data_IF_290219413482
#
_entry.id   IF_290219413482
#
_cell.length_a   1.000
_cell.length_b   1.000
_cell.length_c   1.000
_cell.angle_alpha   90.00
_cell.angle_beta   90.00
_cell.angle_gamma   90.00
#
_symmetry.space_group_name_H-M   'P 1'
#
loop_
_entity.id
_entity.type
_entity.pdbx_description
1 polymer ?
#
# COMPACT_ATOMS: atom_id res chain seq x y z
N UNK A 1 -5.37 6.24 41.70
CA UNK A 1 -4.44 6.39 40.31
C UNK A 1 -4.88 7.97 39.65
N UNK A 2 -3.87 8.64 39.39
CA UNK A 2 -4.26 9.56 38.76
C UNK A 2 -3.98 9.92 37.30
N UNK A 3 -3.72 8.90 36.67
CA UNK A 3 -3.33 8.71 34.89
C UNK A 3 -3.53 7.85 34.18
N UNK A 4 -4.29 7.51 33.20
CA UNK A 4 -4.72 6.75 32.67
C UNK A 4 -3.89 6.72 30.95
N UNK A 5 -3.31 5.44 30.55
CA UNK A 5 -2.96 5.44 29.39
C UNK A 5 -3.77 5.44 27.85
N UNK A 6 -3.45 6.66 26.69
CA UNK A 6 -4.22 5.84 26.32
C UNK A 6 -3.35 5.27 24.42
N UNK A 7 -3.36 4.49 24.28
CA UNK A 7 -1.91 3.59 23.19
C UNK A 7 -2.98 3.52 21.53
N UNK A 8 -1.94 4.29 20.89
CA UNK A 8 -2.66 3.88 19.30
C UNK A 8 -1.41 3.34 18.51
N UNK A 9 -2.16 2.11 17.80
CA UNK A 9 -1.08 1.28 16.72
C UNK A 9 -1.37 1.43 15.17
N UNK A 10 -0.32 1.57 14.99
CA UNK A 10 0.00 1.99 13.49
C UNK A 10 1.07 0.75 12.65
N UNK A 11 -0.35 -0.17 12.17
CA UNK A 11 0.25 -1.60 11.15
C UNK A 11 0.28 -1.49 10.41
N UNK A 12 1.73 -1.78 9.16
CA UNK A 12 2.13 -2.32 8.25
C UNK A 12 2.07 -3.25 7.39
N UNK A 13 1.52 -4.18 6.49
CA UNK A 13 1.31 -5.62 6.41
C UNK A 13 2.05 -5.65 4.98
N UNK A 14 2.46 -6.76 4.60
CA UNK A 14 3.07 -7.17 3.07
C UNK A 14 2.03 -7.70 2.87
N UNK A 15 0.96 -7.56 1.59
CA UNK A 15 0.44 -8.82 0.91
C UNK A 15 1.27 -9.47 -0.05
N UNK A 16 1.04 -10.63 0.51
CA UNK A 16 1.62 -11.78 -0.53
C UNK A 16 1.22 -11.96 -1.98
N UNK A 17 0.94 -11.37 -2.46
CA UNK A 17 1.03 -11.03 -4.06
C UNK A 17 2.44 -11.69 -4.80
N UNK A 18 1.58 -12.21 -6.37
CA UNK A 18 3.34 -12.65 -7.42
C UNK A 18 3.46 -11.30 -7.41
N UNK A 19 2.90 -10.69 -8.03
CA UNK A 19 3.24 -9.21 -8.44
C UNK A 19 3.25 -7.44 -7.71
N UNK A 20 3.75 -6.90 -8.00
CA UNK A 20 3.62 -5.74 -7.16
C UNK A 20 2.41 -4.60 -7.91
N UNK A 21 1.96 -3.87 -6.55
CA UNK A 21 1.31 -2.79 -6.31
C UNK A 21 0.98 -2.49 -7.61
N UNK A 22 1.84 -1.56 -8.09
CA UNK A 22 1.52 -0.71 -9.40
C UNK A 22 2.28 -0.92 -11.11
N UNK A 23 3.15 -2.11 -10.75
CA UNK A 23 3.61 -2.92 -12.42
C UNK A 23 3.80 -4.40 -12.09
N UNK A 24 4.29 -4.92 -13.12
CA UNK A 24 4.25 -6.59 -13.37
C UNK A 24 5.99 -6.98 -12.45
N UNK A 25 6.50 -6.42 -12.24
CA UNK A 25 7.82 -6.93 -11.08
C UNK A 25 7.13 -7.82 -10.13
N UNK A 26 7.81 -9.17 -10.01
CA UNK A 26 7.76 -10.41 -9.34
C UNK A 26 8.04 -9.46 -7.36
N UNK A 27 7.22 -9.76 -7.18
CA UNK A 27 7.15 -9.33 -5.18
C UNK A 27 7.68 -10.71 -4.73
N UNK A 28 9.04 -10.81 -4.65
CA UNK A 28 9.45 -11.92 -4.15
C UNK A 28 10.86 -11.59 -3.12
N UNK A 29 11.00 -12.23 -2.19
CA UNK A 29 11.76 -12.72 -1.22
C UNK A 29 13.37 -13.05 -1.40
N UNK A 30 14.50 -12.06 -1.27
CA UNK A 30 15.57 -12.83 -1.48
C UNK A 30 16.49 -12.79 -3.09
N UNK A 31 15.90 -12.14 -3.74
CA UNK A 31 16.46 -11.84 -4.98
C UNK A 31 17.83 -11.01 -5.04
N UNK A 32 18.60 -11.29 -6.03
CA UNK A 32 19.68 -10.54 -6.20
C UNK A 32 19.10 -8.61 -6.42
N UNK A 33 20.46 -7.98 -5.36
CA UNK A 33 19.73 -6.23 -5.92
C UNK A 33 19.66 -5.82 -7.04
N UNK A 34 18.50 -4.91 -7.17
CA UNK A 34 17.81 -4.41 -7.81
C UNK A 34 17.67 -5.61 -9.38
N UNK A 35 17.22 -6.40 -9.11
CA UNK A 35 16.79 -7.93 -10.31
C UNK A 35 15.33 -7.23 -10.23
N UNK A 36 14.44 -7.61 -9.53
CA UNK A 36 12.91 -7.22 -9.52
C UNK A 36 12.83 -6.12 -9.73
N UNK A 37 12.77 -5.41 -10.85
CA UNK A 37 12.49 -3.81 -11.11
C UNK A 37 12.74 -3.31 -12.37
N UNK A 38 11.77 -2.52 -12.74
CA UNK A 38 10.83 -1.87 -14.00
C UNK A 38 11.12 -0.52 -13.93
N UNK A 39 11.25 0.04 -14.94
CA UNK A 39 10.72 1.83 -15.49
C UNK A 39 9.36 2.05 -14.12
N UNK A 40 8.71 1.68 -13.97
CA UNK A 40 7.63 2.18 -13.10
C UNK A 40 7.95 1.89 -11.89
N UNK A 41 8.48 1.12 -11.26
CA UNK A 41 8.75 0.99 -9.87
C UNK A 41 10.11 1.31 -9.54
N UNK A 42 11.04 1.95 -10.43
CA UNK A 42 12.22 2.89 -10.43
C UNK A 42 11.61 4.35 -10.75
N UNK A 43 11.01 4.61 -10.71
CA UNK A 43 10.18 5.76 -11.10
C UNK A 43 10.69 6.71 -12.07
N UNK A 44 11.17 6.10 -13.62
CA UNK A 44 11.72 6.42 -14.63
C UNK A 44 10.46 8.01 -15.32
N UNK A 45 11.26 8.35 -15.72
CA UNK A 45 10.40 9.35 -16.78
C UNK A 45 9.31 8.78 -18.06
N UNK A 46 8.17 9.07 -17.56
CA UNK A 46 7.22 8.83 -18.44
C UNK A 46 6.08 7.59 -18.00
N UNK A 47 6.23 6.87 -17.08
CA UNK A 47 5.81 5.30 -16.78
C UNK A 47 4.46 6.10 -15.96
N UNK A 48 3.51 5.38 -15.75
CA UNK A 48 2.73 5.30 -15.20
C UNK A 48 2.08 3.73 -14.13
N UNK A 49 1.30 3.96 -13.37
CA UNK A 49 1.10 3.17 -12.21
C UNK A 49 0.02 2.00 -13.12
N UNK A 50 -0.05 0.73 -12.65
CA UNK A 50 -1.15 -0.11 -12.84
C UNK A 50 -1.29 -1.21 -11.66
N UNK A 51 -2.87 -0.62 -11.25
CA UNK A 51 -2.66 -1.22 -10.29
C UNK A 51 -2.98 -2.58 -9.70
N UNK A 52 -2.40 -3.68 -9.58
CA UNK A 52 -2.29 -4.90 -9.33
C UNK A 52 -4.07 -5.68 -8.42
N UNK A 53 -4.82 -6.29 -8.99
CA UNK A 53 -6.08 -6.48 -9.02
C UNK A 53 -6.20 -7.17 -7.53
N UNK A 54 -5.43 -8.34 -7.64
CA UNK A 54 -4.86 -9.16 -5.57
C UNK A 54 -4.79 -8.05 -4.71
N UNK A 55 -3.98 -7.05 -5.23
CA UNK A 55 -3.60 -5.91 -3.97
C UNK A 55 -5.34 -5.86 -3.45
N UNK A 56 -5.70 -5.16 -4.56
CA UNK A 56 -7.77 -4.66 -4.03
C UNK A 56 -8.17 -5.97 -3.88
N UNK A 57 -8.31 -6.97 -3.93
CA UNK A 57 -9.44 -7.86 -3.41
C UNK A 57 -8.70 -8.32 -2.15
N UNK A 58 -6.86 -8.44 -2.04
CA UNK A 58 -6.52 -8.97 -0.72
C UNK A 58 -6.84 -7.46 0.54
N UNK A 59 -6.89 -6.73 0.04
CA UNK A 59 -7.31 -5.46 1.57
C UNK A 59 -8.87 -5.16 1.38
N UNK A 60 -9.51 -5.81 0.50
CA UNK A 60 -11.16 -6.06 0.77
C UNK A 60 -11.69 -7.08 1.80
N UNK A 61 -10.66 -8.52 1.35
CA UNK A 61 -10.87 -9.32 2.27
C UNK A 61 -10.56 -8.96 3.59
N UNK A 62 -9.53 -8.54 3.80
CA UNK A 62 -8.91 -8.02 5.15
C UNK A 62 -9.32 -6.78 5.89
N UNK A 63 -10.13 -6.04 5.17
CA UNK A 63 -11.06 -5.32 5.59
C UNK A 63 -12.83 -5.76 6.03
N UNK A 64 -13.08 -7.08 5.20
CA UNK A 64 -14.02 -7.64 5.56
C UNK A 64 -13.95 -8.41 7.08
N UNK A 65 -12.56 -9.18 7.16
CA UNK A 65 -12.29 -10.19 8.23
C UNK A 65 -12.17 -8.97 9.55
N UNK A 66 -11.69 -7.63 9.16
CA UNK A 66 -11.39 -6.91 10.09
C UNK A 66 -12.57 -5.53 11.01
N UNK A 67 -14.27 -6.44 10.22
CA UNK A 67 -15.24 -5.67 10.01
C UNK A 67 -15.48 -4.38 9.99
N UNK A 68 -14.26 -3.94 8.73
CA UNK A 68 -14.71 -2.55 8.11
C UNK A 68 -15.96 -2.51 7.56
N UNK A 69 -16.03 -0.97 7.34
CA UNK A 69 -17.03 -0.71 6.42
C UNK A 69 -15.90 -0.72 4.80
N UNK A 70 -16.22 -1.49 3.80
CA UNK A 70 -15.82 -1.13 2.69
C UNK A 70 -16.55 -0.11 1.74
N UNK A 71 -15.75 1.02 1.35
CA UNK A 71 -15.65 2.06 0.26
C UNK A 71 -16.55 1.72 -1.24
N UNK A 72 -17.32 1.98 -1.37
CA UNK A 72 -18.43 1.99 -2.67
C UNK A 72 -17.39 3.15 -3.53
N UNK A 73 -16.47 3.98 -3.22
CA UNK A 73 -15.48 4.74 -4.23
C UNK A 73 -14.34 4.98 -3.10
N UNK A 74 -13.41 4.53 -3.53
CA UNK A 74 -12.28 4.77 -2.97
C UNK A 74 -11.20 5.43 -4.40
N UNK A 75 -10.23 6.33 -3.80
CA UNK A 75 -9.12 6.67 -4.68
C UNK A 75 -7.41 6.65 -4.09
N UNK A 76 -6.69 6.77 -5.13
CA UNK A 76 -5.20 6.57 -4.61
C UNK A 76 -4.73 8.31 -4.63
N UNK A 77 -4.19 8.46 -3.61
CA UNK A 77 -3.28 9.64 -3.73
C UNK A 77 -1.71 9.66 -3.62
N UNK A 78 -0.82 11.00 -3.98
CA UNK A 78 0.35 11.12 -3.40
C UNK A 78 0.64 11.24 -2.27
N UNK A 79 0.95 10.94 -1.47
CA UNK A 79 2.08 11.30 -0.44
C UNK A 79 3.57 11.78 -0.77
N UNK A 80 4.00 13.06 -0.56
CA UNK A 80 5.29 13.24 -1.06
C UNK A 80 5.49 13.69 0.16
N UNK A 81 7.58 13.21 -0.63
CA UNK A 81 8.36 13.31 0.38
C UNK A 81 9.65 13.17 -0.09
N UNK A 82 10.88 13.10 0.06
CA UNK A 82 11.93 12.82 -0.64
C UNK A 82 13.04 12.16 0.21
N UNK A 83 13.19 10.48 -0.36
CA UNK A 83 13.90 9.53 0.00
C UNK A 83 14.40 9.19 -1.15
N UNK A 84 15.63 8.49 -0.89
CA UNK A 84 16.51 7.49 -1.68
C UNK A 84 16.01 6.33 -2.27
N UNK A 85 15.49 5.56 -1.02
CA UNK A 85 14.61 4.69 -1.57
C UNK A 85 13.28 4.36 -1.99
N UNK A 86 12.47 6.31 -2.65
CA UNK A 86 11.28 6.49 -2.74
C UNK A 86 11.46 7.07 -4.28
N UNK A 87 11.92 6.34 -5.39
CA UNK A 87 12.17 7.11 -6.55
C UNK A 87 11.53 7.77 -7.00
N UNK A 88 9.96 7.72 -6.68
CA UNK A 88 8.98 8.83 -7.39
C UNK A 88 9.29 10.25 -6.64
N UNK A 89 10.06 10.43 -5.40
CA UNK A 89 9.49 11.33 -4.60
C UNK A 89 7.92 11.75 -4.33
N UNK A 90 7.42 10.22 -4.36
CA UNK A 90 5.81 10.02 -3.46
C UNK A 90 5.39 8.79 -3.70
N UNK A 91 4.84 8.20 -2.66
CA UNK A 91 4.17 6.86 -2.08
C UNK A 91 2.78 7.20 -2.71
N UNK A 92 2.60 5.88 -3.44
CA UNK A 92 1.20 6.02 -3.99
C UNK A 92 0.41 5.30 -2.64
N UNK A 93 -0.44 6.16 -2.35
CA UNK A 93 -1.33 5.13 -1.13
C UNK A 93 -2.92 6.12 -1.13
N UNK A 94 -3.80 5.61 0.49
CA UNK A 94 -4.82 6.46 0.22
C UNK A 94 -4.74 7.75 1.33
N UNK A 95 -5.58 8.89 1.49
CA UNK A 95 -5.62 9.81 2.27
C UNK A 95 -6.99 10.31 2.54
N UNK A 96 -7.65 10.43 2.59
CA UNK A 96 -9.26 11.10 3.01
C UNK A 96 -10.43 10.39 2.36
N UNK A 97 -10.44 9.15 1.46
CA UNK A 97 -10.88 8.29 0.74
C UNK A 97 -10.52 6.97 1.03
N UNK A 98 -10.27 6.41 2.39
CA UNK A 98 -9.25 4.93 2.36
C UNK A 98 -10.45 3.49 1.86
N UNK A 99 -9.84 2.67 1.33
CA UNK A 99 -11.05 1.19 0.69
C UNK A 99 -11.90 0.79 2.13
N UNK A 100 -10.86 0.60 3.87
CA UNK A 100 -11.59 0.27 4.67
C UNK A 100 -11.72 1.54 6.05
N UNK A 101 -12.76 1.26 6.91
CA UNK A 101 -12.66 2.12 7.79
C UNK A 101 -13.80 1.47 8.39
N UNK A 102 -13.44 2.12 10.08
CA UNK A 102 -14.36 1.73 11.26
C UNK A 102 -14.74 0.34 11.73
N UNK A 103 -13.11 -0.29 11.42
CA UNK A 103 -13.31 -1.85 11.87
C UNK A 103 -13.10 -2.04 13.68
N UNK A 104 -12.66 -3.32 13.71
CA UNK A 104 -12.68 -3.54 15.23
C UNK A 104 -12.18 -4.90 14.83
N UNK A 105 -11.29 -5.51 15.86
CA UNK A 105 -10.62 -6.69 15.99
C UNK A 105 -10.51 -7.17 17.84
#
# INVERSE_FOLDING_TARGET
MSYEAVIGLEVHVELRTKTKAFCSCPNAFGSEPNTNVCPICLGMPGVLPVLNQTVLEYAIRTGLALNCEIARFSKFDRKNYFYPDLPKNYQISQYDLPLCRNGYL
#
